data_IF_517580600852
#
_entry.id   IF_517580600852
#
_cell.length_a   1.000
_cell.length_b   1.000
_cell.length_c   1.000
_cell.angle_alpha   90.00
_cell.angle_beta   90.00
_cell.angle_gamma   90.00
#
_symmetry.space_group_name_H-M   'P 1'
#
loop_
_entity.id
_entity.type
_entity.pdbx_description
1 polymer ?
#
# COMPACT_ATOMS: atom_id res chain seq x y z
N UNK A 1 19.92 -19.91 -5.25
CA UNK A 1 20.28 -18.49 -5.44
C UNK A 1 18.83 -17.94 -5.68
N UNK A 2 18.54 -17.78 -4.60
CA UNK A 2 17.41 -16.07 -4.19
C UNK A 2 15.92 -16.08 -5.00
N UNK A 3 15.12 -17.22 -4.20
CA UNK A 3 13.96 -16.69 -4.95
C UNK A 3 13.47 -15.23 -4.94
N UNK A 4 14.02 -14.43 -5.94
CA UNK A 4 13.36 -13.42 -5.54
C UNK A 4 11.79 -13.08 -5.33
N UNK A 5 11.65 -13.05 -4.38
CA UNK A 5 10.01 -12.51 -4.28
C UNK A 5 9.64 -11.72 -4.70
N UNK A 6 8.96 -12.24 -6.18
CA UNK A 6 8.21 -11.04 -6.79
C UNK A 6 7.02 -10.34 -6.63
N UNK A 7 7.50 -9.55 -4.94
CA UNK A 7 6.45 -8.49 -4.52
C UNK A 7 5.77 -8.23 -5.98
N UNK A 8 4.47 -8.46 -6.01
CA UNK A 8 4.04 -7.93 -7.27
C UNK A 8 4.20 -6.31 -7.29
N UNK A 9 3.96 -5.93 -8.43
CA UNK A 9 4.73 -4.59 -8.40
C UNK A 9 3.54 -3.80 -7.98
N UNK A 10 4.10 -2.65 -7.25
CA UNK A 10 2.73 -1.83 -6.97
C UNK A 10 2.71 -0.48 -8.18
N UNK A 11 1.78 -1.01 -9.29
CA UNK A 11 1.43 0.27 -9.88
C UNK A 11 0.14 1.16 -10.01
N UNK A 12 0.03 2.18 -10.31
CA UNK A 12 -1.45 2.73 -10.56
C UNK A 12 -2.27 2.18 -10.75
N UNK A 13 -3.60 1.69 -10.19
CA UNK A 13 -4.90 1.18 -10.69
C UNK A 13 -5.07 -0.37 -9.91
N UNK A 14 -3.51 -0.57 -9.18
CA UNK A 14 -3.77 -1.64 -8.42
C UNK A 14 -4.48 -1.96 -7.18
N UNK A 15 -5.18 -2.49 -6.90
CA UNK A 15 -6.41 -2.20 -5.56
C UNK A 15 -5.08 -3.17 -4.47
N UNK A 16 -5.14 -2.63 -3.49
CA UNK A 16 -4.61 -2.91 -2.05
C UNK A 16 -5.29 -3.39 -1.05
N UNK A 17 -4.56 -4.19 -0.44
CA UNK A 17 -5.55 -4.48 1.31
C UNK A 17 -4.03 -4.19 2.51
N UNK A 18 -3.94 -3.33 3.77
CA UNK A 18 -2.95 -2.80 3.97
C UNK A 18 -3.53 -3.02 5.53
N UNK A 19 -2.63 -3.03 6.45
CA UNK A 19 -2.64 -2.81 7.63
C UNK A 19 -2.62 -1.84 8.49
N UNK A 20 -3.46 -1.49 9.59
CA UNK A 20 -3.73 0.07 10.24
C UNK A 20 -3.06 0.04 11.45
N UNK A 21 -2.15 0.64 11.72
CA UNK A 21 -1.53 0.48 13.34
C UNK A 21 -0.49 -0.26 13.56
N UNK A 22 0.35 -0.14 14.80
CA UNK A 22 1.04 -1.18 14.97
C UNK A 22 0.42 -1.94 15.70
N UNK A 23 2.00 -3.44 15.66
CA UNK A 23 1.09 -4.32 15.49
C UNK A 23 1.30 -4.71 17.07
N UNK A 24 0.04 -4.33 17.73
CA UNK A 24 -0.71 -4.39 19.22
C UNK A 24 -1.93 -5.58 19.35
N UNK A 25 -1.23 -6.96 19.18
CA UNK A 25 -1.71 -7.74 19.83
C UNK A 25 -3.16 -8.25 20.41
N UNK A 26 -4.33 -7.66 19.15
CA UNK A 26 -5.16 -7.88 19.29
C UNK A 26 -6.70 -7.82 17.98
N UNK A 27 -6.24 -6.68 17.09
CA UNK A 27 -6.93 -6.92 15.93
C UNK A 27 -6.29 -6.09 15.06
N UNK A 28 -5.11 -6.36 13.83
CA UNK A 28 -4.89 -5.49 13.06
C UNK A 28 -6.78 -5.03 12.01
N UNK A 29 -6.52 -3.92 12.10
CA UNK A 29 -8.01 -3.78 11.36
C UNK A 29 -7.01 -3.29 9.78
N UNK A 30 -7.90 -4.35 8.49
CA UNK A 30 -6.85 -3.93 7.28
C UNK A 30 -8.48 -2.69 6.43
N UNK A 31 -7.60 -2.33 5.57
CA UNK A 31 -8.22 -1.52 4.94
C UNK A 31 -7.73 -1.78 3.59
N UNK A 32 -8.73 -1.00 2.91
CA UNK A 32 -8.41 -1.38 1.22
C UNK A 32 -8.00 0.16 0.26
N UNK A 33 -8.25 -0.04 -0.75
CA UNK A 33 -7.61 1.20 -1.84
C UNK A 33 -7.29 0.81 -2.88
N UNK A 34 -6.79 1.65 -3.97
CA UNK A 34 -6.32 1.98 -4.94
C UNK A 34 -5.15 2.39 -5.23
N UNK A 35 -4.00 2.16 -5.72
CA UNK A 35 -2.69 3.15 -5.68
C UNK A 35 -2.94 4.04 -6.88
N UNK A 36 -2.88 5.57 -6.75
CA UNK A 36 -3.14 6.25 -7.33
C UNK A 36 -2.15 6.92 -8.42
N UNK A 37 -0.63 6.44 -7.81
CA UNK A 37 0.43 7.19 -8.05
C UNK A 37 1.58 6.11 -7.98
N UNK A 38 3.02 6.85 -7.98
CA UNK A 38 4.18 5.87 -8.59
C UNK A 38 4.60 6.09 -7.02
N UNK A 39 4.89 4.89 -6.18
CA UNK A 39 5.33 4.50 -4.93
C UNK A 39 7.13 5.54 -5.03
N UNK A 40 6.98 6.37 -4.14
CA UNK A 40 8.46 6.83 -3.45
C UNK A 40 9.11 6.76 -2.42
N UNK A 41 10.58 6.30 -3.01
CA UNK A 41 11.38 5.82 -1.78
C UNK A 41 11.93 6.49 -0.68
N UNK A 42 11.61 6.80 -0.05
CA UNK A 42 12.53 8.45 1.05
C UNK A 42 13.79 7.45 1.16
N UNK A 43 14.66 7.72 1.00
CA UNK A 43 16.28 8.11 1.09
C UNK A 43 16.81 7.99 2.81
N UNK A 44 16.04 8.90 3.60
CA UNK A 44 16.58 8.99 4.84
C UNK A 44 16.03 8.07 5.67
N UNK A 45 15.28 7.09 5.54
CA UNK A 45 14.33 6.17 6.41
C UNK A 45 14.25 4.79 5.48
N UNK A 46 15.08 4.82 3.95
CA UNK A 46 14.51 3.63 3.40
C UNK A 46 12.98 2.97 2.99
N UNK A 47 12.29 3.78 3.69
CA UNK A 47 10.56 3.37 3.75
C UNK A 47 10.16 4.11 2.50
N UNK A 48 9.77 2.89 1.30
CA UNK A 48 8.76 3.11 0.39
C UNK A 48 7.50 3.35 0.48
N UNK A 49 6.70 4.75 0.41
CA UNK A 49 5.78 5.05 0.37
C UNK A 49 4.70 5.25 -0.74
N UNK A 50 3.97 4.54 -0.69
CA UNK A 50 2.45 4.05 -2.03
C UNK A 50 1.47 5.45 -2.13
N UNK A 51 1.16 5.92 -2.68
CA UNK A 51 0.00 6.92 -2.50
C UNK A 51 -1.30 6.13 -2.78
N UNK A 52 -2.57 6.03 -1.89
CA UNK A 52 -3.19 4.93 -2.17
C UNK A 52 -4.34 6.16 -1.58
N UNK A 53 -5.34 5.85 -3.27
CA UNK A 53 -6.83 6.12 -2.39
C UNK A 53 -7.36 5.12 -1.71
N UNK A 54 -8.25 5.83 -0.58
CA UNK A 54 -8.81 4.34 0.52
C UNK A 54 -10.39 4.48 0.30
N UNK A 55 -10.87 3.30 0.06
CA UNK A 55 -11.95 2.99 -0.15
C UNK A 55 -13.09 3.62 0.80
N UNK A 56 -14.17 4.31 0.20
CA UNK A 56 -15.36 5.12 0.78
C UNK A 56 -14.72 6.64 1.29
N UNK A 57 -13.47 6.77 0.65
CA UNK A 57 -13.60 8.12 0.11
C UNK A 57 -13.87 9.26 -1.03
N UNK A 58 -13.88 9.92 -0.41
CA UNK A 58 -14.62 11.04 -2.00
C UNK A 58 -13.30 10.85 -2.66
N UNK A 59 -13.50 10.85 -4.11
CA UNK A 59 -12.46 10.78 -5.27
C UNK A 59 -12.15 12.01 -5.53
N UNK A 60 -11.65 12.92 -5.04
CA UNK A 60 -10.85 14.23 -5.33
C UNK A 60 -10.60 14.64 -3.79
N UNK A 61 -10.69 13.31 -2.53
CA UNK A 61 -9.79 13.61 -1.67
C UNK A 61 -8.30 13.27 -1.80
N UNK A 62 -7.37 13.98 -1.07
CA UNK A 62 -5.98 13.43 -0.92
C UNK A 62 -5.45 12.32 -0.84
N UNK A 63 -4.81 11.73 -1.79
CA UNK A 63 -4.44 10.01 -0.88
C UNK A 63 -3.74 9.69 -0.09
N UNK A 64 -3.60 8.69 0.55
CA UNK A 64 -3.18 8.34 1.68
C UNK A 64 -1.82 7.73 1.58
N UNK A 65 -0.70 8.04 2.29
CA UNK A 65 0.56 7.99 2.08
C UNK A 65 0.80 6.49 2.95
N UNK A 66 0.87 5.14 2.36
CA UNK A 66 0.73 4.11 2.98
C UNK A 66 2.37 3.31 2.87
N UNK A 67 3.03 3.08 3.88
CA UNK A 67 4.08 2.25 3.81
C UNK A 67 4.09 0.99 2.83
N UNK A 68 5.09 0.82 1.53
CA UNK A 68 4.66 -0.03 1.36
C UNK A 68 5.02 -1.71 2.17
N UNK A 69 5.88 -1.64 3.14
CA UNK A 69 5.45 -2.97 4.20
C UNK A 69 3.81 -3.31 4.89
N UNK A 70 3.17 -2.06 5.17
CA UNK A 70 2.00 -2.17 5.52
C UNK A 70 0.61 -2.91 4.36
N UNK A 71 1.72 -3.35 3.06
CA UNK A 71 0.69 -3.84 2.02
C UNK A 71 0.51 -5.22 2.16
N UNK A 72 -0.29 -5.76 2.53
CA UNK A 72 0.00 -7.69 2.81
C UNK A 72 -0.96 -8.38 1.26
N UNK A 73 -1.81 -7.16 0.88
CA UNK A 73 -1.75 -8.14 -0.60
C UNK A 73 -2.59 -6.89 -1.66
N UNK A 74 -2.09 -7.07 -2.62
CA UNK A 74 -1.98 -6.83 -4.34
C UNK A 74 -2.64 -7.25 -4.92
N UNK A 75 -4.04 -6.75 -5.72
CA UNK A 75 -4.55 -7.23 -7.02
C UNK A 75 -4.63 -6.28 -8.10
N UNK A 76 -4.04 -6.76 -9.19
CA UNK A 76 -3.49 -6.14 -10.63
C UNK A 76 -5.12 -5.78 -10.97
N UNK A 77 -4.78 -4.44 -11.55
CA UNK A 77 -6.16 -4.20 -12.40
C UNK A 77 -6.24 -4.85 -13.77
N UNK A 78 -6.97 -5.18 -14.09
CA UNK A 78 -7.34 -6.18 -15.16
C UNK A 78 -7.91 -5.35 -16.48
#
# INVERSE_FOLDING_TARGET
>A
MDGEQHRPELSTGHRVTYLVGQRTGRRQLCRRGVVTGTPVTDDATAVTWVPVQVDGQARDADPQWIAADAIIDVVSAS
#
